data_IF_137834093161
#
_entry.id   IF_137834093161
#
_cell.length_a   1.000
_cell.length_b   1.000
_cell.length_c   1.000
_cell.angle_alpha   90.00
_cell.angle_beta   90.00
_cell.angle_gamma   90.00
#
_symmetry.space_group_name_H-M   'P 1'
#
loop_
_entity.id
_entity.type
_entity.pdbx_description
1 polymer ?
#
# COMPACT_ATOMS: atom_id res chain seq x y z
N UNK A 1 1.50 20.38 19.67
CA UNK A 1 2.48 19.55 19.59
C UNK A 1 2.13 18.93 18.35
N UNK A 2 3.45 18.48 17.52
CA UNK A 2 3.29 18.03 16.48
C UNK A 2 3.37 16.46 16.16
N UNK A 3 2.52 15.91 15.35
CA UNK A 3 2.58 14.36 15.80
C UNK A 3 3.21 13.93 14.20
N UNK A 4 4.91 13.45 15.11
CA UNK A 4 5.90 12.31 14.14
C UNK A 4 5.78 11.05 14.39
N UNK A 5 5.78 10.59 13.21
CA UNK A 5 5.78 8.95 13.31
C UNK A 5 6.92 8.49 12.64
N UNK A 6 7.86 7.44 12.69
CA UNK A 6 8.99 6.88 11.66
C UNK A 6 8.58 5.63 11.79
N UNK A 7 8.64 5.56 10.59
CA UNK A 7 7.73 4.05 10.08
C UNK A 7 9.02 3.01 8.84
N UNK A 8 9.67 2.50 9.53
CA UNK A 8 10.96 1.60 8.67
C UNK A 8 9.79 0.75 7.36
N UNK A 9 9.94 1.04 6.40
CA UNK A 9 9.19 0.33 5.14
C UNK A 9 9.95 -1.14 4.85
N UNK A 10 9.38 -2.27 4.65
CA UNK A 10 9.69 -3.78 4.56
C UNK A 10 10.71 -3.81 3.42
N UNK A 11 10.60 -2.67 2.18
CA UNK A 11 11.28 -2.69 1.09
C UNK A 11 11.44 -1.21 0.37
N UNK A 12 11.86 -0.99 -0.22
CA UNK A 12 12.15 0.14 -0.96
C UNK A 12 10.89 0.85 -1.91
N UNK A 13 10.62 1.37 -1.80
CA UNK A 13 9.30 2.26 -1.99
C UNK A 13 9.74 3.27 -3.49
N UNK A 14 8.56 3.49 -4.08
CA UNK A 14 8.83 4.92 -5.29
C UNK A 14 8.56 6.00 -5.08
N UNK A 15 9.28 6.82 -3.92
CA UNK A 15 8.32 8.06 -3.21
C UNK A 15 7.73 8.97 -4.78
N UNK A 16 8.60 8.85 -5.87
CA UNK A 16 7.56 9.67 -7.11
C UNK A 16 6.53 9.65 -7.72
N UNK A 17 5.87 7.77 -6.90
CA UNK A 17 4.80 7.38 -7.90
C UNK A 17 3.86 7.46 -6.41
N UNK A 18 4.59 7.63 -4.96
CA UNK A 18 3.65 7.51 -3.69
C UNK A 18 3.19 8.93 -3.50
N UNK A 19 1.84 8.75 -3.69
CA UNK A 19 0.84 10.46 -3.41
C UNK A 19 0.39 10.27 -2.02
N UNK A 20 0.24 11.11 -1.51
CA UNK A 20 0.00 11.94 -0.17
C UNK A 20 -1.27 12.89 0.07
N UNK A 21 -2.69 12.40 0.73
CA UNK A 21 -3.57 12.75 0.81
C UNK A 21 -3.39 13.53 1.83
N UNK A 22 -3.20 15.11 2.11
CA UNK A 22 -3.85 15.61 3.70
C UNK A 22 -5.66 16.11 3.60
N UNK A 23 -5.88 14.86 3.87
CA UNK A 23 -7.28 15.47 4.58
C UNK A 23 -7.64 16.55 5.52
N UNK A 24 -8.55 16.86 6.02
CA UNK A 24 -8.88 17.92 6.98
C UNK A 24 -9.57 16.76 8.10
N UNK A 25 -9.64 15.45 7.84
CA UNK A 25 -9.78 14.50 9.40
C UNK A 25 -8.64 13.34 9.28
N UNK A 26 -8.60 13.22 8.38
CA UNK A 26 -7.39 12.05 8.05
C UNK A 26 -6.29 12.41 7.17
N UNK A 27 -5.02 11.93 6.94
CA UNK A 27 -4.16 11.72 6.28
C UNK A 27 -3.75 10.23 5.51
N UNK A 28 -4.72 10.08 4.62
CA UNK A 28 -3.44 9.19 3.53
C UNK A 28 -2.80 9.27 2.80
N UNK A 29 -1.48 8.02 3.00
CA UNK A 29 -0.52 7.78 2.28
C UNK A 29 -0.95 6.25 1.70
N UNK A 30 -0.76 6.56 -0.35
CA UNK A 30 -0.62 5.44 -0.43
C UNK A 30 0.77 5.47 -1.42
N UNK A 31 1.17 4.27 -0.67
CA UNK A 31 2.57 4.27 -0.95
C UNK A 31 2.84 3.03 -2.55
N UNK A 32 3.63 3.49 -3.83
CA UNK A 32 3.88 2.48 -4.29
C UNK A 32 5.78 1.83 -4.35
N UNK A 33 5.01 0.46 -4.08
CA UNK A 33 6.49 -0.41 -3.79
C UNK A 33 6.48 0.13 -5.34
N UNK A 34 8.49 0.17 -5.47
CA UNK A 34 9.37 0.20 -6.45
C UNK A 34 9.25 -1.52 -6.87
N UNK A 35 9.51 -2.91 -6.32
CA UNK A 35 9.15 -3.97 -6.71
C UNK A 35 7.66 -4.20 -6.66
N UNK A 36 7.19 -4.76 -7.90
CA UNK A 36 6.02 -5.48 -7.46
C UNK A 36 5.89 -6.75 -6.90
N UNK A 37 6.28 -6.82 -5.73
CA UNK A 37 6.52 -7.90 -4.28
C UNK A 37 5.40 -7.93 -3.43
N UNK A 38 5.10 -9.20 -2.95
CA UNK A 38 3.69 -8.92 -1.84
C UNK A 38 4.46 -8.93 -0.52
N UNK A 39 4.35 -7.85 0.50
CA UNK A 39 4.69 -7.58 1.05
C UNK A 39 4.19 -8.36 2.82
N UNK A 40 4.91 -9.20 2.75
CA UNK A 40 3.89 -10.06 3.98
C UNK A 40 3.85 -9.46 5.30
N UNK A 41 4.08 -8.25 5.63
CA UNK A 41 4.56 -7.31 6.89
C UNK A 41 5.08 -5.94 6.11
N UNK A 42 4.22 -4.58 6.40
CA UNK A 42 4.61 -3.15 6.27
C UNK A 42 5.69 -2.58 6.74
N UNK A 43 6.22 -3.45 7.73
CA UNK A 43 7.83 -2.71 8.08
C UNK A 43 8.68 -3.87 8.44
N UNK A 44 9.85 -3.46 8.30
CA UNK A 44 11.39 -3.90 7.97
C UNK A 44 11.36 -4.45 9.86
N UNK A 45 10.95 -3.81 10.66
CA UNK A 45 11.42 -4.15 12.32
C UNK A 45 11.01 -5.49 12.01
N UNK A 46 11.28 -6.73 12.53
CA UNK A 46 10.82 -7.56 12.55
C UNK A 46 10.83 -7.30 14.91
N UNK A 47 9.43 -7.26 14.93
CA UNK A 47 8.87 -6.69 16.42
C UNK A 47 7.39 -6.91 15.95
N UNK A 48 6.70 -6.20 17.51
CA UNK A 48 5.38 -6.00 18.01
C UNK A 48 5.27 -4.39 16.51
N UNK A 49 4.20 -4.48 15.62
CA UNK A 49 4.30 -3.15 15.23
C UNK A 49 3.60 -2.64 16.58
N UNK A 50 4.13 -1.53 16.30
CA UNK A 50 3.70 -0.30 16.94
C UNK A 50 2.02 -0.59 17.25
N UNK A 51 1.44 0.10 18.41
CA UNK A 51 -0.44 -0.15 18.83
C UNK A 51 -1.07 0.84 17.99
N UNK A 52 -0.29 1.92 17.13
CA UNK A 52 -0.85 2.99 16.24
C UNK A 52 -1.30 1.96 14.86
N UNK A 53 -0.54 1.42 14.48
CA UNK A 53 -0.44 0.31 13.47
C UNK A 53 -1.62 -0.65 13.01
N UNK A 54 -2.77 -0.21 12.34
CA UNK A 54 -3.83 -1.38 11.98
C UNK A 54 -3.68 -1.77 11.10
N UNK A 55 -4.45 -2.95 10.79
CA UNK A 55 -4.20 -3.39 9.41
C UNK A 55 -5.68 -2.14 9.06
N UNK A 56 -6.01 -1.83 7.54
CA UNK A 56 -6.89 -1.23 7.07
C UNK A 56 -8.03 -2.49 6.47
N UNK A 57 -8.95 -3.05 6.88
CA UNK A 57 -9.59 -4.39 6.37
C UNK A 57 -10.43 -4.14 4.98
N UNK A 58 -10.80 -2.65 5.22
CA UNK A 58 -11.99 -1.70 3.76
C UNK A 58 -10.88 -2.29 2.76
N UNK A 59 -8.98 -1.84 3.05
CA UNK A 59 -8.25 -1.75 1.99
C UNK A 59 -7.65 -2.92 1.54
N UNK A 60 -7.60 -3.95 2.39
CA UNK A 60 -7.25 -4.90 2.30
C UNK A 60 -7.37 -6.08 0.99
N UNK A 61 -6.45 -6.41 0.25
CA UNK A 61 -6.61 -6.98 -1.35
C UNK A 61 -5.60 -8.36 -0.83
N UNK A 62 -6.08 -9.59 -0.97
CA UNK A 62 -5.57 -10.61 -1.28
C UNK A 62 -4.47 -10.79 -2.56
N UNK A 63 -3.57 -11.90 -2.60
CA UNK A 63 -2.63 -11.91 -3.44
C UNK A 63 -3.33 -12.57 -4.52
N UNK A 64 -4.50 -13.05 -4.66
CA UNK A 64 -5.16 -13.73 -6.11
C UNK A 64 -5.96 -12.23 -6.62
N UNK A 65 -6.72 -11.54 -5.50
CA UNK A 65 -7.29 -10.09 -6.00
C UNK A 65 -6.26 -8.99 -6.81
N UNK A 66 -5.30 -9.01 -6.09
CA UNK A 66 -4.07 -7.97 -6.31
C UNK A 66 -3.98 -8.24 -7.56
N UNK A 67 -3.59 -9.64 -8.19
CA UNK A 67 -2.85 -10.22 -9.41
C UNK A 67 -4.56 -10.10 -10.12
N UNK A 68 -5.95 -9.86 -10.08
CA UNK A 68 -7.01 -9.83 -10.82
C UNK A 68 -7.00 -8.45 -11.57
N UNK A 69 -6.63 -7.66 -9.94
CA UNK A 69 -6.56 -6.17 -10.52
C UNK A 69 -6.04 -5.38 -11.44
N UNK A 70 -4.66 -6.30 -11.44
CA UNK A 70 -3.60 -6.07 -12.17
C UNK A 70 -3.45 -6.36 -13.69
N UNK A 71 -4.78 -7.44 -13.84
CA UNK A 71 -4.82 -7.60 -15.03
C UNK A 71 -5.90 -7.18 -15.71
N UNK A 72 -6.89 -6.63 -15.19
CA UNK A 72 -7.68 -5.77 -15.37
C UNK A 72 -7.34 -4.22 -15.67
N UNK A 73 -6.61 -3.76 -15.35
CA UNK A 73 -5.97 -2.30 -15.46
C UNK A 73 -5.32 -2.29 -16.52
N UNK A 74 -4.49 -3.85 -17.22
CA UNK A 74 -3.65 -3.93 -17.84
C UNK A 74 -3.76 -4.57 -19.45
N UNK A 75 -5.66 -4.63 -19.21
CA UNK A 75 -5.80 -5.91 -19.93
C UNK A 75 -7.71 -4.92 -21.08
N UNK A 76 -6.62 -4.30 -22.04
CA UNK A 76 -7.82 -4.29 -23.34
C UNK A 76 -8.60 -5.27 -23.72
N UNK A 77 -9.99 -5.50 -23.20
CA UNK A 77 -10.66 -6.39 -23.53
C UNK A 77 -11.34 -6.12 -24.58
N UNK A 78 -11.04 -6.83 -26.15
CA UNK A 78 -11.57 -6.59 -27.07
C UNK A 78 -12.61 -7.43 -26.85
N UNK A 79 -13.67 -7.78 -26.66
CA UNK A 79 -14.81 -8.68 -26.40
C UNK A 79 -15.25 -8.11 -27.99
N UNK A 80 -14.69 -8.07 -28.94
CA UNK A 80 -15.85 -8.04 -30.57
C UNK A 80 -15.53 -9.74 -31.09
N UNK A 81 -17.20 -10.34 -30.59
CA UNK A 81 -17.52 -11.29 -31.17
C UNK A 81 -18.62 -11.07 -31.78
#
# INVERSE_FOLDING_TARGET
MPYEVDIQLFDKINAKESKCNIGVRSIGYVIKKEEKKWWNRLLKQEGKPPAFVKVDWDKWVDEEEENEQARADNGEMDTSV
#
